data_IF_573452992982
#
_entry.id   IF_573452992982
#
_cell.length_a   1.000
_cell.length_b   1.000
_cell.length_c   1.000
_cell.angle_alpha   90.00
_cell.angle_beta   90.00
_cell.angle_gamma   90.00
#
_symmetry.space_group_name_H-M   'P 1'
#
loop_
_entity.id
_entity.type
_entity.pdbx_description
1 polymer ?
#
# COMPACT_ATOMS: atom_id res chain seq x y z
N UNK A 1 13.92 36.69 72.13
CA UNK A 1 14.31 36.12 70.64
C UNK A 1 13.62 37.83 69.49
N UNK A 2 14.67 38.50 68.96
CA UNK A 2 13.81 40.14 68.68
C UNK A 2 13.20 39.79 67.17
N UNK A 3 12.62 40.06 67.00
CA UNK A 3 11.34 39.89 65.75
C UNK A 3 12.62 41.29 64.63
N UNK A 4 13.08 41.99 65.19
CA UNK A 4 14.48 42.41 63.88
C UNK A 4 15.35 41.76 63.43
N UNK A 5 15.93 40.50 64.16
CA UNK A 5 16.98 39.56 64.29
C UNK A 5 16.34 38.37 62.68
N UNK A 6 15.21 38.03 63.51
CA UNK A 6 14.29 36.87 62.82
C UNK A 6 13.80 37.83 60.78
N UNK A 7 13.55 39.17 61.51
CA UNK A 7 13.17 39.54 60.22
C UNK A 7 14.51 39.60 58.99
N UNK A 8 15.58 40.45 59.28
CA UNK A 8 16.80 40.30 58.82
C UNK A 8 17.33 39.49 58.52
N UNK A 9 17.36 38.36 59.36
CA UNK A 9 17.50 36.62 58.55
C UNK A 9 16.49 36.21 57.52
N UNK A 10 15.18 37.09 57.45
CA UNK A 10 14.49 36.28 56.45
C UNK A 10 15.05 37.60 54.80
N UNK A 11 15.13 38.93 55.09
CA UNK A 11 15.44 39.22 54.15
C UNK A 11 16.77 39.24 53.80
N UNK A 12 18.21 38.81 54.51
CA UNK A 12 19.34 38.16 53.44
C UNK A 12 19.06 37.29 52.78
N UNK A 13 18.30 36.08 53.51
CA UNK A 13 17.90 34.96 52.38
C UNK A 13 17.04 34.90 51.44
N UNK A 14 16.20 35.95 51.49
CA UNK A 14 15.10 36.29 50.28
C UNK A 14 15.54 35.90 48.68
N UNK A 15 17.06 36.49 48.66
CA UNK A 15 17.09 35.99 47.19
C UNK A 15 17.41 34.45 46.53
N UNK A 16 17.90 33.53 48.00
CA UNK A 16 18.17 32.84 47.89
C UNK A 16 17.00 31.93 47.40
N UNK A 17 15.83 32.12 48.65
CA UNK A 17 14.72 31.19 48.72
C UNK A 17 14.34 31.69 47.03
N UNK A 18 13.95 32.29 46.75
CA UNK A 18 13.43 33.12 45.37
C UNK A 18 14.13 32.30 44.19
N UNK A 19 15.53 32.28 44.10
CA UNK A 19 15.89 31.08 42.95
C UNK A 19 15.60 29.87 43.32
N UNK A 20 15.70 29.04 44.45
CA UNK A 20 15.49 27.46 44.82
C UNK A 20 13.98 27.66 44.37
N UNK A 21 12.88 28.08 44.93
CA UNK A 21 11.46 28.33 44.34
C UNK A 21 11.27 28.24 42.97
N UNK A 22 12.08 29.38 42.06
CA UNK A 22 12.29 29.25 40.73
C UNK A 22 12.47 28.11 40.31
N UNK A 23 13.88 27.11 40.51
CA UNK A 23 14.51 26.05 40.04
C UNK A 23 12.90 25.20 40.27
N UNK A 24 12.72 25.06 41.42
CA UNK A 24 11.38 23.95 41.60
C UNK A 24 10.72 23.81 40.90
N UNK A 25 9.58 25.75 40.41
CA UNK A 25 9.19 25.53 39.53
C UNK A 25 9.45 25.28 38.58
N UNK A 26 10.66 25.64 37.49
CA UNK A 26 10.99 25.21 36.66
C UNK A 26 10.82 23.45 36.50
N UNK A 27 12.08 22.80 37.61
CA UNK A 27 11.57 21.47 37.37
C UNK A 27 10.45 20.51 37.30
N UNK A 28 9.36 21.27 38.29
CA UNK A 28 7.79 21.00 37.81
C UNK A 28 7.53 21.10 36.40
N UNK A 29 7.78 22.35 35.89
CA UNK A 29 7.20 22.45 34.72
C UNK A 29 7.73 21.24 33.81
N UNK A 30 9.22 20.99 33.37
CA UNK A 30 9.98 20.26 32.71
C UNK A 30 9.47 18.76 32.62
N UNK A 31 8.98 18.19 34.25
CA UNK A 31 8.07 16.96 34.76
C UNK A 31 7.11 17.02 33.55
N UNK A 32 5.65 18.47 33.35
CA UNK A 32 5.04 18.09 32.76
C UNK A 32 4.61 18.09 31.69
N UNK A 33 5.77 19.25 30.79
CA UNK A 33 5.69 19.08 29.87
C UNK A 33 6.39 17.54 29.33
N UNK A 34 7.32 16.60 29.95
CA UNK A 34 7.74 15.47 29.46
C UNK A 34 6.56 14.76 29.23
N UNK A 35 5.69 14.72 30.63
CA UNK A 35 4.29 13.75 30.82
C UNK A 35 3.63 14.29 29.70
N UNK A 36 2.98 15.27 29.74
CA UNK A 36 2.17 15.64 28.09
C UNK A 36 3.00 15.12 26.73
N UNK A 37 4.10 15.40 26.51
CA UNK A 37 4.82 14.69 25.30
C UNK A 37 4.86 13.46 25.37
N UNK A 38 5.00 12.36 26.46
CA UNK A 38 4.31 10.97 25.94
C UNK A 38 3.32 10.67 25.98
N UNK A 39 2.27 11.18 26.05
CA UNK A 39 0.64 11.53 26.02
C UNK A 39 0.53 11.72 25.03
N UNK A 40 1.03 12.44 24.21
CA UNK A 40 0.53 12.79 23.06
C UNK A 40 1.24 11.51 21.77
N UNK A 41 2.50 11.57 22.14
CA UNK A 41 3.24 10.48 21.76
C UNK A 41 2.38 9.22 21.35
N UNK A 42 1.73 8.70 22.67
CA UNK A 42 1.19 7.41 22.34
C UNK A 42 -0.31 7.61 21.51
N UNK A 43 -0.92 9.13 21.58
CA UNK A 43 -1.97 9.45 21.09
C UNK A 43 -1.83 9.79 20.01
N UNK A 44 -1.02 10.11 18.90
CA UNK A 44 -0.68 9.93 17.49
C UNK A 44 0.06 8.49 17.31
N UNK A 45 0.86 7.97 18.18
CA UNK A 45 0.90 6.43 17.52
C UNK A 45 -0.39 5.30 17.38
N UNK A 46 -1.36 5.57 18.44
CA UNK A 46 -2.77 5.12 18.23
C UNK A 46 -3.54 5.76 17.11
N UNK A 47 -3.71 6.76 16.93
CA UNK A 47 -4.41 7.22 15.55
C UNK A 47 -3.80 6.70 14.17
N UNK A 48 -2.63 6.55 14.32
CA UNK A 48 -1.48 5.81 13.04
C UNK A 48 -2.23 4.88 13.42
N UNK A 49 -1.94 4.17 14.06
CA UNK A 49 -2.35 2.15 14.17
C UNK A 49 -3.41 1.94 13.46
N UNK A 50 -4.97 3.10 14.09
CA UNK A 50 -5.68 2.89 14.22
C UNK A 50 -6.51 3.23 12.67
N UNK A 51 -5.79 4.34 11.76
CA UNK A 51 -5.42 4.80 10.30
C UNK A 51 -5.26 3.57 9.11
N UNK A 52 -3.78 3.13 9.69
CA UNK A 52 -3.56 2.18 9.04
C UNK A 52 -4.28 0.70 8.98
N UNK A 53 -5.83 0.63 9.95
CA UNK A 53 -5.95 -0.73 10.22
C UNK A 53 -7.19 -0.62 9.46
N UNK A 54 -7.92 0.67 9.09
CA UNK A 54 -9.02 1.20 8.51
C UNK A 54 -8.68 1.19 7.13
N UNK A 55 -7.54 1.45 6.90
CA UNK A 55 -7.55 1.60 5.64
C UNK A 55 -7.09 0.05 4.75
N UNK A 56 -6.22 -0.52 5.72
CA UNK A 56 -5.82 -1.82 5.48
C UNK A 56 -7.57 -2.91 4.65
N UNK A 57 -8.25 -2.56 6.25
CA UNK A 57 -9.63 -3.00 5.99
C UNK A 57 -10.40 -2.54 4.10
N UNK A 58 -10.46 -1.79 4.15
CA UNK A 58 -10.80 -1.20 2.76
C UNK A 58 -10.53 -2.10 1.67
N UNK A 59 -9.09 -2.33 2.01
CA UNK A 59 -8.04 -2.53 0.64
C UNK A 59 -8.56 -3.92 -0.13
N UNK A 60 -9.26 -5.18 0.37
CA UNK A 60 -9.57 -6.38 -0.11
C UNK A 60 -10.62 -6.05 -1.12
N UNK A 61 -11.52 -5.29 -0.92
CA UNK A 61 -12.74 -4.71 -2.07
C UNK A 61 -12.62 -3.69 -2.64
N UNK A 62 -11.35 -3.00 -2.90
CA UNK A 62 -10.67 -2.57 -3.61
C UNK A 62 -9.64 -2.96 -4.83
N UNK A 63 -9.33 -4.44 -4.46
CA UNK A 63 -7.91 -4.85 -4.72
C UNK A 63 -9.31 -6.34 -5.99
N UNK A 64 -9.93 -6.66 -5.14
CA UNK A 64 -11.09 -7.19 -5.69
C UNK A 64 -12.22 -6.81 -6.88
N UNK A 65 -12.29 -5.34 -6.94
CA UNK A 65 -12.70 -4.66 -7.90
C UNK A 65 -11.74 -4.77 -9.13
N UNK A 66 -10.49 -4.29 -8.88
CA UNK A 66 -9.60 -4.48 -9.64
C UNK A 66 -9.34 -5.08 -10.62
N UNK A 67 -9.48 -6.92 -9.75
CA UNK A 67 -9.27 -8.26 -10.19
C UNK A 67 -10.44 -8.02 -11.25
N UNK A 68 -11.81 -7.72 -10.92
CA UNK A 68 -12.61 -8.26 -12.22
C UNK A 68 -12.84 -6.67 -13.16
N UNK A 69 -12.32 -6.23 -13.03
CA UNK A 69 -11.62 -5.01 -14.42
C UNK A 69 -10.60 -5.46 -15.23
N UNK A 70 -9.48 -6.34 -14.57
CA UNK A 70 -8.62 -7.64 -15.04
C UNK A 70 -9.57 -8.27 -16.05
N UNK A 71 -10.11 -9.65 -15.41
CA UNK A 71 -11.21 -10.42 -16.30
C UNK A 71 -11.95 -10.18 -17.30
N UNK A 72 -12.41 -8.55 -16.61
CA UNK A 72 -13.52 -8.31 -18.27
C UNK A 72 -12.30 -7.65 -19.36
N UNK A 73 -11.47 -6.92 -19.11
CA UNK A 73 -10.57 -6.66 -20.13
C UNK A 73 -9.62 -7.89 -21.01
N UNK A 74 -10.28 -8.62 -19.80
CA UNK A 74 -9.39 -9.98 -20.63
C UNK A 74 -10.01 -10.74 -21.68
N UNK A 75 -11.24 -10.88 -20.90
CA UNK A 75 -12.67 -11.49 -21.47
C UNK A 75 -12.80 -10.52 -23.14
N UNK A 76 -12.51 -9.24 -23.06
CA UNK A 76 -12.46 -8.23 -23.86
C UNK A 76 -11.90 -8.23 -25.06
N UNK A 77 -10.29 -8.48 -24.74
CA UNK A 77 -9.13 -9.03 -25.16
C UNK A 77 -9.41 -10.23 -26.30
N UNK A 78 -9.72 -11.33 -25.90
CA UNK A 78 -9.71 -12.30 -26.29
C UNK A 78 -11.61 -13.01 -26.92
N UNK A 79 -12.48 -12.36 -26.73
CA UNK A 79 -13.38 -13.16 -27.13
C UNK A 79 -14.48 -11.95 -27.72
N UNK A 80 -14.11 -10.37 -27.41
CA UNK A 80 -14.57 -9.33 -28.05
C UNK A 80 -15.49 -8.86 -27.09
N UNK A 81 -16.16 -9.56 -26.07
CA UNK A 81 -16.87 -8.94 -24.72
C UNK A 81 -17.28 -7.32 -25.39
N UNK A 82 -18.46 -6.72 -23.77
CA UNK A 82 -18.05 -5.36 -23.65
C UNK A 82 -16.92 -4.91 -23.01
N UNK A 83 -16.70 -3.74 -23.50
CA UNK A 83 -15.40 -2.90 -22.77
C UNK A 83 -15.69 -2.07 -21.35
N UNK A 84 -14.85 -3.09 -20.57
CA UNK A 84 -14.88 -2.91 -19.24
C UNK A 84 -14.82 -1.12 -18.71
N UNK A 85 -15.76 -0.82 -17.39
CA UNK A 85 -15.34 0.55 -17.07
C UNK A 85 -14.27 0.96 -16.83
N UNK A 86 -13.71 1.60 -16.42
CA UNK A 86 -12.52 1.97 -14.96
C UNK A 86 -13.08 1.65 -13.57
N UNK A 87 -12.51 1.03 -13.00
CA UNK A 87 -12.55 1.03 -11.30
C UNK A 87 -12.38 1.77 -10.69
N UNK A 88 -13.08 2.79 -10.99
CA UNK A 88 -13.22 4.17 -10.47
C UNK A 88 -12.96 4.34 -8.62
N UNK A 89 -14.17 2.90 -8.19
CA UNK A 89 -14.29 3.29 -6.76
C UNK A 89 -12.58 2.23 -6.14
N UNK A 90 -12.25 1.63 -6.49
CA UNK A 90 -11.27 0.97 -6.30
C UNK A 90 -9.78 1.87 -6.58
N UNK A 91 -9.53 2.79 -7.09
CA UNK A 91 -8.26 3.45 -7.73
C UNK A 91 -8.78 4.70 -6.47
N UNK A 92 -9.91 5.34 -6.44
CA UNK A 92 -9.93 6.48 -5.39
C UNK A 92 -10.06 5.60 -3.66
N UNK A 93 -9.89 4.24 -3.49
CA UNK A 93 -9.76 3.17 -2.76
C UNK A 93 -8.13 3.72 -2.14
N UNK A 94 -7.23 2.93 -3.23
CA UNK A 94 -6.49 3.02 -3.32
C UNK A 94 -5.13 3.83 -3.23
N UNK A 95 -5.56 5.16 -3.86
CA UNK A 95 -4.69 6.69 -3.77
C UNK A 95 -5.05 6.71 -1.91
N UNK A 96 -6.67 6.50 -1.52
CA UNK A 96 -6.62 7.30 -0.14
C UNK A 96 -5.58 5.70 0.38
N UNK A 97 -5.91 4.46 0.55
CA UNK A 97 -5.32 4.20 1.74
C UNK A 97 -3.36 4.24 1.56
N UNK A 98 -3.22 5.00 0.16
CA UNK A 98 -1.71 4.87 0.41
C UNK A 98 -1.13 5.83 1.57
N UNK A 99 -1.98 6.42 2.15
CA UNK A 99 -1.31 7.49 3.42
C UNK A 99 -0.90 6.74 4.20
N UNK A 100 -1.94 6.08 4.57
CA UNK A 100 -1.79 5.58 5.76
C UNK A 100 -1.00 3.60 6.06
N UNK A 101 -0.96 3.25 5.33
CA UNK A 101 -0.55 2.06 5.21
C UNK A 101 1.24 2.03 5.25
N UNK A 102 1.94 1.05 5.07
CA UNK A 102 3.46 0.83 5.65
C UNK A 102 3.88 1.39 4.48
N UNK A 103 5.05 2.07 4.35
CA UNK A 103 5.98 2.22 3.36
C UNK A 103 6.18 1.50 2.19
N UNK A 104 6.22 0.08 1.93
CA UNK A 104 6.70 -0.79 1.31
C UNK A 104 4.94 -1.33 0.59
N UNK A 105 4.08 -1.32 0.86
CA UNK A 105 2.78 -1.49 0.71
C UNK A 105 2.43 -0.74 0.00
N UNK A 106 2.41 1.47 0.56
CA UNK A 106 2.31 2.30 0.01
C UNK A 106 3.42 2.04 -1.93
N UNK A 107 4.81 2.04 -1.91
CA UNK A 107 5.28 1.99 -2.64
C UNK A 107 4.60 1.09 -3.71
N UNK A 108 4.24 -0.64 -3.45
CA UNK A 108 3.62 -1.57 -4.04
C UNK A 108 1.88 -0.76 -4.76
N UNK A 109 1.08 -0.08 -3.88
CA UNK A 109 -0.03 0.30 -4.43
C UNK A 109 0.27 1.39 -5.11
N UNK A 110 1.36 2.29 -4.97
CA UNK A 110 1.69 3.19 -6.22
C UNK A 110 1.82 2.70 -8.03
N UNK A 111 2.93 1.38 -7.44
CA UNK A 111 3.24 0.66 -8.47
C UNK A 111 2.08 0.11 -9.60
N UNK A 112 1.65 -0.44 -8.53
CA UNK A 112 0.12 -1.18 -9.34
C UNK A 112 -1.20 0.07 -9.79
N UNK A 113 -1.18 0.93 -9.42
CA UNK A 113 -1.83 2.30 -9.86
C UNK A 113 -0.94 2.58 -11.32
N UNK A 114 -0.03 2.97 -11.19
CA UNK A 114 0.92 3.18 -12.04
C UNK A 114 1.04 2.27 -13.31
N UNK A 115 1.23 1.13 -13.08
CA UNK A 115 0.71 0.00 -14.05
C UNK A 115 -0.67 -0.08 -14.64
N UNK A 116 -1.85 0.04 -14.01
CA UNK A 116 -3.07 0.25 -14.20
C UNK A 116 -2.98 1.59 -15.28
N UNK A 117 -2.89 2.25 -15.49
CA UNK A 117 -2.51 3.78 -16.32
C UNK A 117 -2.10 2.93 -17.41
N UNK A 118 -1.20 2.87 -17.47
CA UNK A 118 -0.43 2.32 -19.11
C UNK A 118 -0.98 1.06 -19.32
N UNK A 119 -1.54 0.63 -18.66
CA UNK A 119 -2.27 -0.69 -19.39
C UNK A 119 -4.01 0.07 -19.89
N UNK A 120 -4.36 0.46 -19.25
CA UNK A 120 -5.50 1.27 -19.49
C UNK A 120 -5.61 2.50 -20.82
N UNK A 121 -5.02 2.82 -20.73
CA UNK A 121 -4.11 3.68 -21.65
C UNK A 121 -3.87 2.93 -22.91
N UNK A 122 -2.85 1.55 -23.22
CA UNK A 122 -2.68 1.02 -24.11
C UNK A 122 -4.40 0.21 -24.49
N UNK A 123 -5.06 -0.15 -23.74
CA UNK A 123 -5.71 -1.02 -24.26
C UNK A 123 -7.39 0.17 -24.67
N UNK A 124 -7.55 1.08 -24.32
CA UNK A 124 -8.31 2.12 -25.07
C UNK A 124 -8.03 2.64 -26.03
N UNK A 125 -6.34 2.26 -26.33
CA UNK A 125 -6.07 2.95 -27.82
C UNK A 125 -5.80 2.42 -28.73
N UNK A 126 -6.31 0.82 -28.46
CA UNK A 126 -5.96 -0.32 -29.07
C UNK A 126 -7.37 -0.27 -30.64
N UNK A 127 -6.63 0.14 -32.01
CA UNK A 127 -7.72 0.12 -32.99
C UNK A 127 -7.63 -1.05 -33.89
N UNK A 128 -6.25 -1.55 -33.66
CA UNK A 128 -6.71 -2.63 -34.95
C UNK A 128 -5.69 -3.97 -34.04
N UNK A 129 -6.45 -5.21 -33.71
CA UNK A 129 -5.92 -6.06 -32.81
C UNK A 129 -5.33 -7.24 -33.76
N UNK A 130 -4.23 -7.01 -33.69
CA UNK A 130 -3.32 -8.46 -34.33
C UNK A 130 -2.86 -9.05 -33.08
N UNK A 131 -2.19 -10.64 -33.51
CA UNK A 131 -2.65 -11.24 -32.96
C UNK A 131 -1.50 -10.77 -31.25
N UNK A 132 0.14 -10.17 -32.00
CA UNK A 132 1.03 -9.73 -30.92
C UNK A 132 0.63 -8.75 -30.22
N UNK A 133 -0.16 -7.75 -30.92
CA UNK A 133 -0.82 -6.65 -29.29
C UNK A 133 -2.08 -7.40 -28.95
N UNK A 134 -3.10 -8.32 -29.22
CA UNK A 134 -3.06 -8.82 -28.24
C UNK A 134 -2.44 -9.73 -26.86
N UNK A 135 -1.37 -10.28 -27.56
CA UNK A 135 -0.35 -10.72 -26.38
C UNK A 135 0.13 -10.00 -25.29
N UNK A 136 0.56 -8.91 -26.06
CA UNK A 136 1.50 -8.06 -25.11
C UNK A 136 0.45 -7.53 -24.44
N UNK A 137 -0.99 -7.00 -24.93
CA UNK A 137 -2.12 -7.07 -23.86
C UNK A 137 -2.84 -7.72 -22.66
N UNK A 138 -2.66 -9.35 -23.33
CA UNK A 138 -3.18 -10.39 -21.97
C UNK A 138 -1.53 -9.99 -21.39
N UNK A 139 -0.40 -10.06 -21.67
CA UNK A 139 0.83 -9.97 -20.82
C UNK A 139 0.68 -8.48 -19.57
N UNK A 140 0.59 -7.64 -20.30
CA UNK A 140 0.02 -6.60 -19.31
C UNK A 140 -1.01 -6.79 -18.65
N UNK A 141 -2.32 -7.45 -18.94
CA UNK A 141 -3.06 -7.77 -17.81
C UNK A 141 -2.83 -8.59 -16.70
N UNK A 142 -2.00 -9.62 -16.71
CA UNK A 142 -1.29 -10.90 -16.31
C UNK A 142 -0.45 -10.10 -15.20
N UNK A 143 0.79 -9.27 -15.49
CA UNK A 143 1.30 -8.13 -14.52
C UNK A 143 0.46 -7.28 -13.27
N UNK A 144 -0.42 -7.00 -14.07
CA UNK A 144 -1.23 -5.96 -13.20
C UNK A 144 -2.21 -7.05 -12.08
N UNK A 145 -2.79 -8.22 -12.53
CA UNK A 145 -3.18 -9.23 -11.23
C UNK A 145 -2.24 -9.67 -10.57
N UNK A 146 -0.74 -9.75 -10.95
CA UNK A 146 0.27 -10.28 -9.88
C UNK A 146 0.93 -8.79 -9.26
N UNK A 147 0.69 -7.69 -9.28
CA UNK A 147 0.85 -6.27 -9.05
C UNK A 147 -0.63 -6.57 -7.79
N UNK A 148 -1.70 -7.01 -8.27
CA UNK A 148 -3.49 -6.95 -6.90
C UNK A 148 -2.78 -8.08 -6.08
N UNK A 149 -2.39 -9.62 -6.57
CA UNK A 149 -2.52 -10.90 -6.03
C UNK A 149 -1.30 -10.59 -4.68
N UNK A 150 -0.34 -9.49 -4.76
CA UNK A 150 0.41 -9.41 -3.65
C UNK A 150 0.23 -8.71 -2.79
N UNK A 151 -0.78 -8.05 -2.98
CA UNK A 151 -1.19 -6.95 -2.09
C UNK A 151 -2.06 -7.49 -1.19
N UNK A 152 -2.63 -8.74 -1.76
CA UNK A 152 -4.08 -9.43 -0.86
C UNK A 152 -3.76 -10.04 0.61
N UNK A 153 -2.82 -10.05 0.73
CA UNK A 153 -1.92 -11.01 1.90
C UNK A 153 -1.40 -9.70 2.79
N UNK A 154 -0.94 -8.86 2.26
CA UNK A 154 -0.83 -7.26 3.40
C UNK A 154 -2.91 -6.86 3.70
N UNK A 155 -3.44 -6.72 2.94
CA UNK A 155 -4.70 -6.54 3.10
C UNK A 155 -5.87 -6.97 4.11
N UNK A 156 -5.44 -8.54 3.88
CA UNK A 156 -6.03 -9.98 4.84
C UNK A 156 -5.15 -9.25 6.35
N UNK A 157 -4.17 -8.89 6.32
CA UNK A 157 -3.42 -9.23 7.93
C UNK A 157 -3.08 -10.42 7.90
N UNK A 158 -2.76 -11.45 6.64
CA UNK A 158 -2.22 -12.77 6.73
C UNK A 158 -0.48 -12.65 6.98
N UNK A 159 0.00 -13.75 7.54
CA UNK A 159 1.29 -14.02 7.78
C UNK A 159 2.09 -13.72 6.01
N UNK A 160 2.78 -12.97 5.95
CA UNK A 160 3.57 -12.92 4.69
C UNK A 160 4.70 -13.70 4.65
N UNK A 161 4.58 -14.59 3.26
CA UNK A 161 6.13 -15.58 3.39
C UNK A 161 6.97 -14.25 2.22
N UNK A 162 8.30 -14.81 3.31
CA UNK A 162 9.45 -13.79 2.60
C UNK A 162 9.03 -14.35 0.99
N UNK A 163 8.37 -13.88 0.09
CA UNK A 163 8.26 -14.01 -1.03
C UNK A 163 9.77 -12.86 -1.47
N UNK A 164 10.22 -13.20 -2.96
CA UNK A 164 11.02 -12.74 -3.14
C UNK A 164 10.53 -10.91 -3.55
N UNK A 165 11.52 -9.87 -3.76
CA UNK A 165 11.25 -8.30 -3.78
C UNK A 165 10.79 -7.93 -5.31
N UNK A 166 11.41 -8.66 -6.07
CA UNK A 166 10.39 -8.95 -7.51
C UNK A 166 9.74 -9.73 -7.69
N UNK A 167 8.71 -9.44 -8.61
CA UNK A 167 7.72 -10.45 -9.60
C UNK A 167 8.62 -11.67 -10.08
N UNK A 168 8.12 -12.98 -10.22
CA UNK A 168 9.00 -14.10 -10.73
C UNK A 168 7.92 -14.58 -12.07
N UNK A 169 8.63 -15.42 -12.58
CA UNK A 169 7.67 -15.76 -13.48
C UNK A 169 6.45 -16.58 -13.48
N UNK A 170 6.73 -17.48 -12.12
CA UNK A 170 5.78 -18.19 -11.66
C UNK A 170 4.69 -17.34 -11.22
N UNK A 171 4.87 -16.07 -10.49
CA UNK A 171 4.06 -15.26 -10.58
C UNK A 171 3.07 -14.57 -11.50
N UNK A 172 3.59 -14.53 -12.38
CA UNK A 172 2.56 -14.38 -13.51
C UNK A 172 2.28 -15.28 -14.47
N UNK A 173 2.81 -16.59 -14.18
CA UNK A 173 2.21 -17.42 -15.24
C UNK A 173 0.22 -17.90 -14.13
N UNK A 174 0.99 -17.53 -12.98
CA UNK A 174 -0.44 -17.41 -12.29
C UNK A 174 -1.23 -17.14 -11.80
N UNK A 175 -0.51 -15.53 -12.15
CA UNK A 175 -1.71 -14.58 -12.21
C UNK A 175 -2.60 -14.16 -13.79
N UNK A 176 -1.86 -14.91 -14.63
CA UNK A 176 -2.34 -14.87 -15.91
C UNK A 176 -3.44 -15.95 -15.97
N UNK A 177 -3.44 -17.11 -15.21
CA UNK A 177 -4.19 -17.61 -15.11
C UNK A 177 -5.51 -17.64 -13.94
N UNK A 178 -5.34 -16.79 -13.25
CA UNK A 178 -6.33 -15.40 -12.37
C UNK A 178 -6.74 -14.20 -12.95
N UNK A 179 -6.49 -13.71 -13.70
CA UNK A 179 -6.66 -12.95 -14.82
C UNK A 179 -7.48 -13.39 -16.06
N UNK A 180 -7.63 -14.58 -16.41
CA UNK A 180 -8.30 -15.37 -17.45
C UNK A 180 -9.53 -15.84 -17.22
N UNK A 181 -10.47 -15.92 -17.41
CA UNK A 181 -11.78 -16.51 -16.57
C UNK A 181 -12.06 -17.77 -17.31
N UNK A 182 -12.38 -18.62 -16.90
CA UNK A 182 -12.43 -20.36 -17.18
C UNK A 182 -13.29 -20.02 -18.90
N UNK A 183 -13.99 -19.64 -18.93
CA UNK A 183 -14.45 -19.34 -20.39
C UNK A 183 -13.86 -18.79 -21.54
N UNK A 184 -13.16 -17.61 -21.19
CA UNK A 184 -11.83 -17.60 -21.87
C UNK A 184 -11.03 -18.15 -22.18
N UNK A 185 -10.39 -19.11 -21.35
CA UNK A 185 -9.25 -19.99 -21.20
C UNK A 185 -9.56 -21.15 -21.73
N UNK A 186 -10.97 -21.73 -21.48
CA UNK A 186 -11.45 -22.84 -22.93
C UNK A 186 -11.84 -22.17 -24.50
N UNK A 187 -11.63 -20.99 -24.75
CA UNK A 187 -11.82 -20.38 -25.73
C UNK A 187 -10.56 -20.14 -26.79
N UNK A 188 -9.53 -20.53 -26.22
CA UNK A 188 -8.12 -20.40 -26.68
C UNK A 188 -7.45 -21.68 -26.55
N UNK A 189 -8.31 -22.90 -26.39
CA UNK A 189 -7.57 -24.69 -26.06
C UNK A 189 -6.41 -23.79 -25.01
N UNK A 190 -6.66 -23.30 -24.12
CA UNK A 190 -6.23 -23.33 -22.94
C UNK A 190 -4.39 -23.47 -23.00
N UNK A 191 -3.79 -22.76 -23.97
CA UNK A 191 -2.37 -22.28 -24.02
C UNK A 191 -2.31 -20.47 -25.31
N UNK A 192 -1.53 -19.61 -23.95
CA UNK A 192 -1.16 -18.43 -24.68
C UNK A 192 0.46 -18.61 -24.76
N UNK A 193 0.63 -19.20 -25.96
CA UNK A 193 1.69 -19.83 -25.64
C UNK A 193 2.59 -18.72 -26.38
N UNK A 194 2.52 -17.05 -26.82
CA UNK A 194 3.01 -15.94 -27.15
C UNK A 194 3.40 -15.02 -26.08
N UNK A 195 1.79 -15.46 -24.84
CA UNK A 195 2.03 -14.41 -23.65
C UNK A 195 3.18 -15.18 -22.66
N UNK A 196 3.30 -16.53 -22.91
CA UNK A 196 4.42 -17.03 -22.22
C UNK A 196 6.08 -16.82 -22.47
N UNK A 197 5.79 -16.91 -24.13
CA UNK A 197 7.27 -16.25 -24.26
C UNK A 197 7.63 -14.70 -23.94
N UNK A 198 6.86 -14.06 -23.72
CA UNK A 198 6.60 -12.61 -23.70
C UNK A 198 7.40 -12.39 -22.00
N UNK A 199 6.80 -13.74 -21.16
CA UNK A 199 6.80 -13.60 -19.51
C UNK A 199 8.06 -14.28 -19.53
N UNK A 200 8.66 -15.18 -20.15
CA UNK A 200 9.69 -16.09 -20.17
C UNK A 200 10.98 -15.27 -20.32
N UNK A 201 10.71 -14.44 -21.74
CA UNK A 201 11.86 -12.90 -22.32
C UNK A 201 12.18 -12.53 -20.87
N UNK A 202 11.25 -11.86 -20.36
CA UNK A 202 11.47 -10.68 -19.58
C UNK A 202 11.85 -11.22 -17.71
N UNK A 203 10.92 -12.00 -17.63
CA UNK A 203 11.28 -12.34 -16.03
C UNK A 203 11.66 -13.83 -15.83
N UNK A 204 12.79 -13.52 -14.70
CA UNK A 204 13.51 -14.83 -14.06
C UNK A 204 12.70 -15.80 -13.66
N UNK A 205 13.09 -17.16 -13.37
CA UNK A 205 12.43 -18.09 -12.28
C UNK A 205 12.54 -17.85 -11.01
N UNK A 206 12.22 -18.22 -10.31
CA UNK A 206 11.84 -18.08 -8.85
C UNK A 206 13.19 -18.52 -8.33
N UNK A 207 13.76 -19.50 -8.75
CA UNK A 207 14.66 -19.89 -8.28
C UNK A 207 16.27 -18.94 -8.43
N UNK A 208 15.78 -18.02 -9.45
CA UNK A 208 17.05 -17.08 -9.76
C UNK A 208 16.48 -15.62 -9.03
N UNK A 209 15.47 -15.76 -8.80
CA UNK A 209 15.25 -14.27 -7.42
C UNK A 209 15.33 -14.03 -6.56
N UNK A 210 16.28 -13.13 -6.02
CA UNK A 210 16.59 -13.27 -4.32
C UNK A 210 15.82 -12.34 -3.78
#
# INVERSE_FOLDING_TARGET
>A
MNFAFVYKFLMDWQTLIGSVLALVAALLTVREIRKQARGDEKRHKGELSRKNMAARAQMPDALSEMSSYIRDATAHLVNGSEIPGAPVSALTTLKTVIEHIDTEYAEKTFQLESWYQVQHARFINTTNRNAHDTAEQLFDAALLQAHVNRLFNYARNEKEDAGPKNLCREDLIDSLKSAVSLPVWAARHGEFPDVIEIINRRYKPRAETE
#
